data_IF_913507085589
#
_entry.id   IF_913507085589
#
_cell.length_a   1.000
_cell.length_b   1.000
_cell.length_c   1.000
_cell.angle_alpha   90.00
_cell.angle_beta   90.00
_cell.angle_gamma   90.00
#
_symmetry.space_group_name_H-M   'P 1'
#
loop_
_entity.id
_entity.type
_entity.pdbx_description
1 polymer ?
#
# COMPACT_ATOMS: atom_id res chain seq x y z
N UNK A 1 -3.59 2.14 -11.02
CA UNK A 1 -5.36 2.57 -10.75
C UNK A 1 -5.22 3.83 -9.49
N UNK A 2 -4.26 3.21 -8.50
CA UNK A 2 -4.52 4.35 -7.43
C UNK A 2 -4.04 5.61 -7.48
N UNK A 3 -2.70 5.56 -8.25
CA UNK A 3 -2.05 7.16 -8.61
C UNK A 3 -3.06 7.83 -9.81
N UNK A 4 -3.44 7.63 -10.75
CA UNK A 4 -4.59 8.20 -11.20
C UNK A 4 -5.94 8.51 -10.83
N UNK A 5 -6.48 8.09 -9.53
CA UNK A 5 -7.44 8.79 -8.72
C UNK A 5 -6.67 9.82 -7.75
N UNK A 6 -5.51 10.06 -7.47
CA UNK A 6 -4.89 10.54 -7.01
C UNK A 6 -4.92 11.86 -8.03
N UNK A 7 -4.22 11.84 -9.29
CA UNK A 7 -4.59 12.85 -9.87
C UNK A 7 -5.73 13.48 -10.01
N UNK A 8 -6.29 12.88 -10.11
CA UNK A 8 -7.66 13.33 -10.21
C UNK A 8 -8.79 14.17 -9.27
N UNK A 9 -8.18 13.47 -8.43
CA UNK A 9 -8.34 14.57 -6.91
C UNK A 9 -7.53 15.87 -7.18
N UNK A 10 -6.44 15.59 -7.38
CA UNK A 10 -5.11 17.59 -7.75
C UNK A 10 -6.16 17.95 -9.01
N UNK A 11 -6.15 17.63 -9.67
CA UNK A 11 -6.93 18.05 -11.03
C UNK A 11 -8.37 18.65 -10.86
N UNK A 12 -8.95 18.53 -10.24
CA UNK A 12 -10.57 18.28 -9.67
C UNK A 12 -10.50 19.70 -8.91
N UNK A 13 -9.68 19.14 -7.96
CA UNK A 13 -9.47 20.58 -6.61
C UNK A 13 -8.80 22.02 -7.37
N UNK A 14 -7.72 22.03 -8.26
CA UNK A 14 -7.59 22.68 -9.09
C UNK A 14 -8.25 23.68 -10.09
N UNK A 15 -9.17 22.88 -10.56
CA UNK A 15 -10.44 22.72 -11.43
C UNK A 15 -11.47 24.03 -10.84
N UNK A 16 -11.71 23.35 -9.63
CA UNK A 16 -12.91 23.72 -8.65
C UNK A 16 -11.70 25.09 -8.28
N UNK A 17 -11.05 25.58 -7.62
CA UNK A 17 -10.39 26.42 -7.18
C UNK A 17 -10.36 27.72 -8.30
N UNK A 18 -9.93 27.48 -9.75
CA UNK A 18 -9.97 28.35 -11.05
C UNK A 18 -11.75 29.10 -10.92
N UNK A 19 -12.22 28.15 -11.11
CA UNK A 19 -13.94 28.37 -10.65
C UNK A 19 -14.20 29.58 -9.56
N UNK A 20 -13.65 29.20 -8.20
CA UNK A 20 -13.83 30.14 -7.05
C UNK A 20 -13.33 31.16 -7.47
N UNK A 21 -11.94 31.54 -8.03
CA UNK A 21 -11.81 32.68 -8.41
C UNK A 21 -12.16 33.57 -8.96
N UNK A 22 -12.63 33.56 -9.97
CA UNK A 22 -13.65 33.85 -11.26
C UNK A 22 -14.43 34.28 -10.61
N UNK A 23 -15.42 33.60 -10.01
CA UNK A 23 -16.62 33.97 -8.83
C UNK A 23 -16.34 34.94 -7.77
N UNK A 24 -15.23 35.64 -7.32
CA UNK A 24 -14.79 36.44 -6.39
C UNK A 24 -14.89 35.43 -5.46
N UNK A 25 -14.85 34.26 -5.14
CA UNK A 25 -14.76 33.66 -3.97
C UNK A 25 -13.66 33.03 -3.03
N UNK A 26 -13.03 34.12 -3.13
CA UNK A 26 -11.04 33.95 -2.67
C UNK A 26 -11.23 33.30 -1.02
N UNK A 27 -12.53 33.04 -0.38
CA UNK A 27 -12.25 32.91 0.77
C UNK A 27 -12.98 31.23 0.76
N UNK A 28 -13.01 30.97 -0.50
CA UNK A 28 -12.82 29.57 -0.26
C UNK A 28 -12.05 28.50 -1.06
N UNK A 29 -10.93 29.14 -1.82
CA UNK A 29 -9.84 28.77 -2.36
C UNK A 29 -8.84 27.88 -1.35
N UNK A 30 -8.98 28.14 -0.17
CA UNK A 30 -7.96 27.53 0.55
C UNK A 30 -8.08 25.86 1.18
N UNK A 31 -9.95 25.88 1.00
CA UNK A 31 -9.97 24.61 1.01
C UNK A 31 -9.55 23.56 0.06
N UNK A 32 -9.40 23.54 -1.47
CA UNK A 32 -9.18 23.50 -2.44
C UNK A 32 -7.85 23.56 -2.55
N UNK A 33 -6.99 24.53 -1.86
CA UNK A 33 -5.64 24.21 -1.81
C UNK A 33 -5.37 23.13 -0.89
N UNK A 34 -5.74 22.78 0.35
CA UNK A 34 -5.24 22.20 1.18
C UNK A 34 -6.11 20.45 0.90
N UNK A 35 -6.58 20.50 -0.06
CA UNK A 35 -7.44 19.22 -0.78
C UNK A 35 -6.19 18.62 -1.49
N UNK A 36 -5.96 19.44 -2.70
CA UNK A 36 -5.04 19.46 -3.83
C UNK A 36 -3.63 19.09 -2.98
N UNK A 37 -3.02 19.14 -1.69
CA UNK A 37 -1.70 19.05 -1.09
C UNK A 37 -1.94 18.38 -0.48
N UNK A 38 -2.91 17.52 0.33
CA UNK A 38 -3.06 16.37 0.50
C UNK A 38 -3.17 15.32 -0.36
N UNK A 39 -3.95 15.00 -1.52
CA UNK A 39 -3.78 14.29 -2.52
C UNK A 39 -2.28 14.87 -3.24
N UNK A 40 -1.67 15.40 -3.45
CA UNK A 40 0.05 15.57 -3.58
C UNK A 40 0.80 14.80 -2.95
N UNK A 41 0.45 14.84 -1.21
CA UNK A 41 1.58 14.13 -0.35
C UNK A 41 0.96 12.72 -0.58
N UNK A 42 0.17 12.12 -0.92
CA UNK A 42 -0.24 10.91 -0.95
C UNK A 42 0.29 10.38 -2.11
N UNK A 43 -0.02 11.12 -3.11
CA UNK A 43 0.49 10.57 -4.21
C UNK A 43 2.32 10.21 -4.50
N UNK A 44 3.52 11.29 -3.46
CA UNK A 44 4.01 11.19 -2.98
C UNK A 44 5.26 10.27 -2.78
N UNK A 45 3.83 9.82 -1.82
CA UNK A 45 4.04 8.77 -0.77
C UNK A 45 3.76 7.10 -1.44
N UNK A 46 3.16 7.04 -2.53
CA UNK A 46 2.98 6.25 -3.44
C UNK A 46 3.77 5.96 -4.19
N UNK A 47 4.51 6.88 -4.80
CA UNK A 47 5.74 6.94 -5.69
C UNK A 47 6.97 6.53 -5.52
N UNK A 48 7.03 6.93 -3.70
CA UNK A 48 8.34 6.44 -3.12
C UNK A 48 8.13 4.48 -2.99
N UNK A 49 7.30 4.57 -2.09
CA UNK A 49 7.20 2.82 -2.33
C UNK A 49 7.18 2.06 -3.03
N UNK A 50 6.75 2.83 -4.16
CA UNK A 50 6.53 1.84 -5.82
C UNK A 50 8.32 2.38 -6.23
N UNK A 51 8.86 3.16 -5.96
CA UNK A 51 10.56 2.99 -6.07
C UNK A 51 11.26 2.46 -5.02
N UNK A 52 11.15 2.15 -3.63
CA UNK A 52 11.59 1.96 -3.06
C UNK A 52 11.35 0.12 -3.57
N UNK A 53 10.32 -0.33 -3.66
CA UNK A 53 9.88 -1.63 -4.24
C UNK A 53 10.42 -2.12 -5.80
N UNK A 54 10.69 -0.97 -6.67
CA UNK A 54 11.13 -0.84 -7.86
C UNK A 54 12.63 -1.16 -7.58
N UNK A 55 13.60 -1.03 -6.79
CA UNK A 55 14.88 -0.84 -6.48
C UNK A 55 15.25 -2.33 -6.32
N UNK A 56 15.06 -3.00 -7.92
CA UNK A 56 15.97 -4.48 -7.54
C UNK A 56 16.64 -4.64 -6.22
N UNK A 57 16.84 -4.92 -5.48
CA UNK A 57 16.69 -6.70 -5.16
C UNK A 57 17.11 -7.20 -5.59
N UNK A 58 18.41 -8.24 -5.67
CA UNK A 58 18.07 -9.22 -6.50
C UNK A 58 17.73 -10.50 -6.09
N UNK A 59 16.15 -10.69 -6.32
CA UNK A 59 15.70 -12.24 -5.89
C UNK A 59 16.99 -13.06 -5.67
N UNK A 60 16.66 -14.12 -4.56
CA UNK A 60 17.35 -15.18 -4.40
C UNK A 60 16.21 -16.29 -4.14
N UNK A 61 15.61 -16.72 -5.45
CA UNK A 61 14.68 -18.01 -5.22
C UNK A 61 15.09 -18.97 -4.28
N UNK A 62 14.70 -19.53 -3.45
CA UNK A 62 15.13 -20.91 -2.74
C UNK A 62 14.04 -21.77 -2.92
N UNK A 63 14.24 -23.16 -2.55
CA UNK A 63 12.98 -23.63 -2.53
C UNK A 63 12.85 -23.70 -1.03
N UNK A 64 11.56 -23.28 -1.13
CA UNK A 64 10.64 -23.27 0.16
C UNK A 64 9.75 -23.66 0.89
N UNK A 65 9.51 -24.29 1.91
CA UNK A 65 8.05 -24.62 2.54
C UNK A 65 7.16 -23.24 3.08
N UNK A 66 6.02 -23.23 2.71
CA UNK A 66 5.67 -22.39 2.40
C UNK A 66 4.53 -22.20 3.62
N UNK A 67 4.78 -23.15 3.81
CA UNK A 67 3.49 -23.37 5.34
C UNK A 67 4.51 -23.68 6.74
N UNK A 68 5.79 -23.99 6.59
CA UNK A 68 6.70 -23.54 7.41
C UNK A 68 6.97 -21.42 7.83
N UNK A 69 6.92 -21.29 6.69
CA UNK A 69 7.04 -19.46 6.49
C UNK A 69 6.19 -19.24 7.33
N UNK A 70 4.89 -19.22 6.31
CA UNK A 70 3.28 -18.69 7.07
C UNK A 70 3.32 -19.11 8.32
N UNK A 71 3.90 -20.02 9.11
CA UNK A 71 3.55 -20.63 10.15
C UNK A 71 4.59 -19.64 11.33
N UNK A 72 5.54 -19.45 10.54
CA UNK A 72 6.78 -18.46 11.03
C UNK A 72 6.42 -16.71 11.78
N UNK A 73 5.19 -16.97 10.47
CA UNK A 73 5.10 -15.34 10.72
C UNK A 73 3.62 -14.93 11.20
N UNK A 74 2.77 -16.24 11.58
CA UNK A 74 1.38 -15.99 11.86
C UNK A 74 1.57 -14.66 13.59
N UNK A 75 2.43 -15.45 14.15
CA UNK A 75 2.52 -14.26 15.94
C UNK A 75 3.06 -13.01 14.90
N UNK A 76 3.94 -12.72 13.90
CA UNK A 76 4.30 -11.24 13.51
C UNK A 76 3.13 -10.88 12.93
N UNK A 77 2.24 -11.51 12.22
CA UNK A 77 0.94 -10.54 11.75
C UNK A 77 0.17 -10.54 12.47
N UNK A 78 -0.30 -11.41 13.72
CA UNK A 78 -1.23 -11.33 14.71
C UNK A 78 -0.60 -10.12 15.43
N UNK A 79 0.43 -9.37 15.79
CA UNK A 79 1.01 -8.46 16.57
C UNK A 79 0.68 -6.91 15.52
N UNK A 80 1.10 -7.12 14.25
CA UNK A 80 1.17 -5.70 13.24
C UNK A 80 -0.88 -5.32 13.13
N UNK A 81 -1.73 -6.53 12.92
CA UNK A 81 -2.93 -6.25 12.64
C UNK A 81 -3.88 -6.04 14.20
N UNK A 82 -3.18 -6.10 15.23
CA UNK A 82 -3.89 -6.00 16.49
C UNK A 82 -4.50 -7.24 17.20
N UNK A 83 -4.77 -6.84 18.54
CA UNK A 83 -5.02 -8.13 18.79
C UNK A 83 -7.19 -8.33 18.81
N UNK A 84 -7.69 -7.38 18.24
CA UNK A 84 -9.16 -6.98 17.90
C UNK A 84 -9.05 -8.10 16.88
N UNK A 85 -8.49 -8.29 16.10
CA UNK A 85 -8.65 -9.04 14.39
C UNK A 85 -7.91 -10.19 15.08
N UNK A 86 -8.60 -11.23 15.05
CA UNK A 86 -8.37 -12.94 14.76
C UNK A 86 -7.48 -13.33 13.05
N UNK A 87 -6.16 -13.78 13.84
CA UNK A 87 -5.24 -14.41 12.80
C UNK A 87 -5.47 -15.72 12.73
N UNK A 88 -6.27 -16.30 11.42
CA UNK A 88 -5.79 -17.97 11.27
C UNK A 88 -4.85 -18.17 10.47
N UNK A 89 -4.26 -19.90 10.40
CA UNK A 89 -3.30 -19.79 9.60
C UNK A 89 -3.72 -21.08 8.90
N UNK A 90 -4.09 -21.55 8.15
CA UNK A 90 -4.25 -22.86 7.68
C UNK A 90 -3.76 -23.17 6.11
N UNK A 91 -2.95 -24.17 6.56
CA UNK A 91 -1.53 -24.70 5.70
C UNK A 91 -2.30 -25.95 4.38
N UNK A 92 -1.87 -26.21 3.54
CA UNK A 92 -2.06 -27.55 2.64
C UNK A 92 -1.19 -28.94 3.33
N UNK A 93 -2.14 -29.91 3.18
CA UNK A 93 -1.26 -31.40 3.87
C UNK A 93 -0.26 -32.14 2.81
N UNK A 94 0.45 -32.07 2.47
CA UNK A 94 1.46 -32.72 1.70
C UNK A 94 2.14 -31.53 0.46
N UNK A 95 1.90 -29.93 0.83
CA UNK A 95 2.74 -28.81 0.45
C UNK A 95 4.13 -29.37 -0.82
N UNK A 96 4.21 -29.49 -1.83
CA UNK A 96 5.66 -29.43 -2.44
C UNK A 96 6.62 -27.62 -2.08
N UNK A 97 7.93 -27.86 -1.72
CA UNK A 97 8.73 -26.58 -1.55
C UNK A 97 8.46 -26.02 -3.01
N UNK A 98 8.30 -24.30 -2.66
CA UNK A 98 7.89 -23.48 -3.58
C UNK A 98 9.43 -22.99 -4.16
N UNK A 99 9.55 -22.19 -5.74
CA UNK A 99 10.78 -22.01 -5.61
C UNK A 99 10.16 -20.65 -5.77
N UNK A 100 10.78 -19.43 -4.49
CA UNK A 100 10.65 -18.05 -4.17
C UNK A 100 11.46 -17.94 -3.17
N UNK A 101 11.81 -16.24 -3.73
CA UNK A 101 12.18 -15.78 -2.45
C UNK A 101 11.47 -15.39 -1.18
N UNK A 102 11.77 -16.07 -0.08
CA UNK A 102 11.04 -16.20 1.07
C UNK A 102 10.93 -14.59 1.83
N UNK A 103 11.67 -13.60 1.71
CA UNK A 103 11.92 -12.49 2.11
C UNK A 103 10.61 -11.32 1.67
N UNK A 104 10.61 -11.95 -0.22
CA UNK A 104 9.50 -11.28 -0.66
C UNK A 104 8.19 -11.66 -0.69
N UNK A 105 8.08 -12.97 -0.27
CA UNK A 105 6.93 -13.59 0.40
C UNK A 105 6.41 -12.98 1.41
N UNK A 106 7.28 -13.08 2.64
CA UNK A 106 6.69 -12.62 4.18
C UNK A 106 6.37 -10.92 3.60
N UNK A 107 7.20 -10.40 3.19
CA UNK A 107 6.58 -8.82 2.76
C UNK A 107 5.34 -8.71 2.17
N UNK A 108 5.17 -9.58 1.38
CA UNK A 108 3.80 -9.88 0.15
C UNK A 108 2.65 -10.05 1.40
N UNK A 109 3.18 -11.36 2.23
CA UNK A 109 2.09 -11.63 3.01
C UNK A 109 1.69 -10.68 4.32
N UNK A 110 2.63 -9.62 4.77
CA UNK A 110 2.56 -8.70 5.96
C UNK A 110 1.75 -7.54 5.21
N UNK A 111 2.19 -6.94 3.80
CA UNK A 111 1.06 -5.91 3.03
C UNK A 111 -0.06 -6.20 2.57
N UNK A 112 -0.40 -7.79 2.23
CA UNK A 112 -1.71 -8.67 2.02
C UNK A 112 -2.37 -7.73 3.56
N UNK A 113 -2.24 -8.45 4.54
CA UNK A 113 -2.63 -8.56 5.78
C UNK A 113 -2.84 -6.72 6.69
N UNK A 114 -1.96 -6.30 6.41
CA UNK A 114 -1.98 -4.69 6.80
C UNK A 114 -2.98 -3.66 5.38
N UNK A 115 -3.51 -4.15 4.41
CA UNK A 115 -4.00 -3.48 3.72
C UNK A 115 -5.74 -4.20 3.64
N UNK A 116 -5.55 -5.50 4.02
CA UNK A 116 -6.97 -5.96 4.41
C UNK A 116 -7.93 -5.31 5.16
#
# INVERSE_FOLDING_TARGET
HDFNNLLAGISGALELMGTRIEQGRWGEVDKYIVTAQGAAKRAAALTHRLLAFSRRQTLDPQPTDVNRLMKGMTDLIQRTVGPSIVVETIGATGLWPTLVDASQLENALLNLCINA
#
